data_IF_108455103724
#
_entry.id   IF_108455103724
#
_cell.length_a   1.000
_cell.length_b   1.000
_cell.length_c   1.000
_cell.angle_alpha   90.00
_cell.angle_beta   90.00
_cell.angle_gamma   90.00
#
_symmetry.space_group_name_H-M   'P 1'
#
loop_
_entity.id
_entity.type
_entity.pdbx_description
1 polymer ?
#
# COMPACT_ATOMS: atom_id res chain seq x y z
N UNK A 1 14.61 -29.67 -32.44
CA UNK A 1 13.14 -29.97 -32.43
C UNK A 1 12.43 -28.20 -32.46
N UNK A 2 12.31 -27.97 -33.91
CA UNK A 2 11.61 -26.97 -34.49
C UNK A 2 10.01 -27.24 -34.53
N UNK A 3 9.28 -26.12 -33.73
CA UNK A 3 7.76 -26.24 -34.00
C UNK A 3 7.82 -25.05 -34.82
N UNK A 4 6.97 -25.81 -36.16
CA UNK A 4 6.64 -24.31 -37.21
C UNK A 4 5.68 -23.93 -36.90
N UNK A 5 5.72 -22.72 -37.01
CA UNK A 5 3.77 -21.74 -36.54
C UNK A 5 3.90 -21.29 -37.91
N UNK A 6 3.32 -21.72 -38.89
CA UNK A 6 2.98 -21.28 -40.46
C UNK A 6 1.89 -21.93 -40.77
N UNK A 7 0.98 -21.62 -41.68
CA UNK A 7 -0.52 -22.24 -41.80
C UNK A 7 -2.10 -22.42 -40.81
N UNK A 8 -2.25 -21.00 -40.63
CA UNK A 8 -3.08 -20.57 -40.25
C UNK A 8 -4.31 -20.08 -41.50
N UNK A 9 -4.48 -20.58 -42.14
CA UNK A 9 -4.90 -20.04 -43.93
C UNK A 9 -6.48 -20.38 -43.34
N UNK A 10 -6.54 -18.84 -43.05
CA UNK A 10 -8.06 -18.68 -42.88
C UNK A 10 -8.82 -18.06 -43.36
N UNK A 11 -9.18 -19.29 -44.86
CA UNK A 11 -10.10 -19.53 -45.77
C UNK A 11 -11.35 -19.40 -45.16
N UNK A 12 -11.64 -17.34 -45.60
CA UNK A 12 -12.97 -17.19 -45.14
C UNK A 12 -14.17 -17.59 -46.05
N UNK A 13 -15.17 -18.43 -46.52
CA UNK A 13 -16.24 -18.48 -46.89
C UNK A 13 -17.16 -17.25 -47.77
N UNK A 14 -16.92 -16.57 -48.82
CA UNK A 14 -17.79 -15.30 -49.03
C UNK A 14 -18.98 -15.83 -49.39
N UNK A 15 -19.62 -15.43 -48.19
CA UNK A 15 -21.07 -15.39 -48.35
C UNK A 15 -21.43 -13.70 -48.64
N UNK A 16 -22.65 -13.96 -49.46
CA UNK A 16 -23.71 -12.68 -49.23
C UNK A 16 -23.69 -11.69 -48.44
N UNK A 17 -23.38 -10.64 -48.06
CA UNK A 17 -23.75 -9.26 -46.85
C UNK A 17 -24.01 -10.07 -45.33
N UNK A 18 -22.63 -9.85 -44.44
CA UNK A 18 -22.46 -9.84 -43.14
C UNK A 18 -21.64 -8.92 -42.61
N UNK A 19 -22.31 -7.35 -42.79
CA UNK A 19 -20.90 -6.27 -42.67
C UNK A 19 -21.34 -5.78 -40.88
N UNK A 20 -22.28 -6.09 -40.26
CA UNK A 20 -22.01 -6.11 -39.21
C UNK A 20 -21.61 -6.41 -37.82
N UNK A 21 -20.75 -7.58 -37.99
CA UNK A 21 -19.77 -8.39 -37.65
C UNK A 21 -18.94 -7.63 -36.95
N UNK A 22 -18.18 -6.99 -38.02
CA UNK A 22 -16.50 -6.42 -37.48
C UNK A 22 -16.61 -4.89 -36.28
N UNK A 23 -18.22 -4.69 -36.46
CA UNK A 23 -18.76 -3.25 -35.67
C UNK A 23 -18.55 -3.43 -34.49
N UNK A 24 -19.52 -5.25 -34.06
CA UNK A 24 -19.80 -5.79 -33.10
C UNK A 24 -18.25 -6.44 -32.07
N UNK A 25 -17.28 -7.01 -33.08
CA UNK A 25 -16.29 -7.43 -32.53
C UNK A 25 -15.80 -6.25 -31.88
N UNK A 26 -15.36 -5.16 -33.13
CA UNK A 26 -14.76 -4.09 -32.29
C UNK A 26 -15.26 -3.14 -30.71
N UNK A 27 -16.67 -2.93 -30.66
CA UNK A 27 -17.35 -2.89 -29.44
C UNK A 27 -17.04 -3.57 -28.06
N UNK A 28 -17.15 -4.79 -28.70
CA UNK A 28 -16.90 -5.77 -27.18
C UNK A 28 -15.26 -5.53 -27.07
N UNK A 29 -14.53 -5.53 -27.59
CA UNK A 29 -12.89 -5.33 -27.75
C UNK A 29 -12.58 -4.45 -27.17
N UNK A 30 -13.07 -2.73 -27.16
CA UNK A 30 -12.97 -1.89 -26.69
C UNK A 30 -13.52 -1.79 -25.05
N UNK A 31 -14.78 -2.44 -24.71
CA UNK A 31 -15.82 -2.73 -23.76
C UNK A 31 -14.52 -3.45 -22.98
N UNK A 32 -13.79 -4.43 -23.18
CA UNK A 32 -13.52 -5.53 -22.54
C UNK A 32 -12.45 -4.85 -21.93
N UNK A 33 -11.48 -3.82 -22.96
CA UNK A 33 -10.53 -3.41 -22.69
C UNK A 33 -10.28 -2.12 -21.81
N UNK A 34 -11.48 -1.47 -21.60
CA UNK A 34 -11.62 -0.47 -20.80
C UNK A 34 -11.63 -0.98 -19.24
N UNK A 35 -12.99 -2.30 -18.83
CA UNK A 35 -12.77 -3.13 -17.95
C UNK A 35 -11.37 -3.43 -17.29
N UNK A 36 -10.60 -3.76 -18.68
CA UNK A 36 -9.09 -4.48 -17.92
C UNK A 36 -8.50 -3.02 -17.26
N UNK A 37 -8.39 -2.07 -18.28
CA UNK A 37 -7.61 -0.83 -17.52
C UNK A 37 -8.10 -0.38 -16.18
N UNK A 38 -9.83 -0.51 -16.26
CA UNK A 38 -10.46 0.06 -14.64
C UNK A 38 -10.15 -0.77 -13.71
N UNK A 39 -9.76 -2.33 -13.82
CA UNK A 39 -9.46 -3.10 -12.81
C UNK A 39 -7.81 -3.22 -12.64
N UNK A 40 -7.47 -2.63 -13.30
CA UNK A 40 -5.57 -2.53 -13.23
C UNK A 40 -5.46 -1.44 -12.41
N UNK A 41 -6.03 -0.18 -12.46
CA UNK A 41 -6.05 0.89 -12.25
C UNK A 41 -6.32 0.91 -10.38
N UNK A 42 -7.61 0.22 -9.93
CA UNK A 42 -7.79 -0.14 -8.54
C UNK A 42 -6.56 -1.03 -8.17
N UNK A 43 -6.12 -2.23 -8.71
CA UNK A 43 -5.53 -2.87 -7.93
C UNK A 43 -3.88 -2.29 -7.70
N UNK A 44 -3.72 -1.03 -8.87
CA UNK A 44 -2.63 -0.16 -8.30
C UNK A 44 -2.21 0.34 -7.21
N UNK A 45 -3.75 0.71 -7.20
CA UNK A 45 -4.22 1.79 -5.61
C UNK A 45 -3.88 0.84 -4.64
N UNK A 46 -4.59 -0.14 -4.63
CA UNK A 46 -4.90 -1.09 -3.75
C UNK A 46 -2.99 -1.94 -3.15
N UNK A 47 -2.36 -1.74 -4.36
CA UNK A 47 -1.03 -2.86 -3.64
C UNK A 47 -0.31 -1.49 -2.25
N UNK A 48 -0.41 -0.14 -3.41
CA UNK A 48 0.42 1.22 -3.10
C UNK A 48 -0.31 0.82 -1.08
N UNK A 49 -1.51 1.36 -1.49
CA UNK A 49 -2.69 1.05 -0.11
C UNK A 49 -2.09 0.22 1.14
N UNK A 50 -2.01 -1.23 0.60
CA UNK A 50 -1.56 -1.92 1.74
C UNK A 50 0.05 -1.79 2.32
N UNK A 51 0.96 -1.56 1.20
CA UNK A 51 2.40 -1.08 1.70
C UNK A 51 1.91 -0.14 2.71
N UNK A 52 1.64 1.22 2.55
CA UNK A 52 1.33 2.36 3.71
C UNK A 52 0.23 1.46 4.95
N UNK A 53 -0.40 1.12 4.44
CA UNK A 53 -1.28 0.46 5.94
C UNK A 53 -0.29 -0.75 7.04
N UNK A 54 1.26 -1.37 5.89
CA UNK A 54 1.66 -1.72 6.95
C UNK A 54 3.09 -1.05 7.30
N UNK A 55 3.43 -0.13 6.75
CA UNK A 55 4.53 0.72 7.19
C UNK A 55 3.36 1.99 8.97
N UNK A 56 2.28 1.95 8.38
CA UNK A 56 1.75 3.03 9.04
C UNK A 56 1.39 2.02 10.80
N UNK A 57 1.26 0.64 10.39
CA UNK A 57 1.01 -0.51 12.10
C UNK A 57 2.46 -0.19 12.55
N UNK A 58 3.74 -0.44 12.05
CA UNK A 58 5.23 -0.13 12.58
C UNK A 58 4.85 1.27 13.19
N UNK A 59 4.47 2.30 12.41
CA UNK A 59 4.63 3.56 12.97
C UNK A 59 4.09 3.68 14.56
N UNK A 60 2.75 2.90 14.48
CA UNK A 60 1.39 3.21 15.19
C UNK A 60 2.17 2.29 16.97
N UNK A 61 3.03 1.43 16.70
CA UNK A 61 3.45 0.06 17.30
C UNK A 61 4.38 1.12 18.17
N UNK A 62 5.19 1.80 17.18
CA UNK A 62 6.44 2.65 18.29
C UNK A 62 5.63 3.71 18.81
N UNK A 63 5.19 4.43 18.60
CA UNK A 63 4.00 5.60 19.16
C UNK A 63 3.53 4.72 20.17
N UNK A 64 2.73 3.87 20.29
CA UNK A 64 2.12 3.14 21.19
C UNK A 64 3.29 3.00 22.37
N UNK A 65 4.32 1.96 22.20
CA UNK A 65 5.08 1.86 23.20
C UNK A 65 6.30 2.76 23.86
N UNK A 66 6.64 3.81 22.18
CA UNK A 66 6.79 5.10 22.97
C UNK A 66 6.36 5.64 24.11
N UNK A 67 5.15 6.31 24.18
CA UNK A 67 4.45 6.48 25.39
C UNK A 67 3.97 5.63 26.35
N UNK A 68 4.10 3.83 26.14
CA UNK A 68 3.88 3.35 27.44
C UNK A 68 5.16 3.84 28.13
N UNK A 69 6.43 3.61 27.47
CA UNK A 69 7.64 4.03 28.40
C UNK A 69 7.64 5.14 28.91
N UNK A 70 7.32 6.47 28.30
CA UNK A 70 7.09 7.64 28.79
C UNK A 70 6.46 7.59 30.01
N UNK A 71 5.02 7.23 29.91
CA UNK A 71 4.02 6.66 31.19
C UNK A 71 4.65 6.05 32.07
N UNK A 72 5.12 4.73 31.99
CA UNK A 72 6.26 4.12 33.05
C UNK A 72 7.05 4.80 33.92
N UNK A 73 7.92 5.55 33.08
CA UNK A 73 9.01 6.48 33.89
C UNK A 73 8.26 7.50 34.69
N UNK A 74 6.70 8.15 33.81
CA UNK A 74 6.75 9.47 34.89
C UNK A 74 5.30 8.56 36.01
N UNK A 75 4.77 7.34 36.30
CA UNK A 75 4.39 6.90 37.21
C UNK A 75 4.90 6.56 38.55
N UNK A 76 6.59 5.37 38.05
CA UNK A 76 7.14 4.80 39.21
C UNK A 76 8.79 5.62 39.67
N UNK A 77 8.82 6.46 38.46
CA UNK A 77 9.63 7.66 39.16
C UNK A 77 9.16 9.09 39.49
N UNK A 78 7.99 9.81 39.38
CA UNK A 78 7.36 11.02 38.58
C UNK A 78 8.59 12.00 38.16
N UNK A 79 9.19 11.19 36.61
CA UNK A 79 10.05 11.93 36.06
C UNK A 79 9.47 13.52 35.30
N UNK A 80 8.64 13.21 35.33
CA UNK A 80 7.88 14.39 34.57
C UNK A 80 7.45 15.64 35.16
N UNK A 81 6.99 15.85 36.69
CA UNK A 81 7.31 16.50 37.51
C UNK A 81 7.73 17.70 37.38
N UNK A 82 7.24 18.81 37.65
CA UNK A 82 8.48 20.33 37.96
C UNK A 82 8.96 20.49 38.73
N UNK A 83 9.29 19.08 39.81
CA UNK A 83 10.42 19.28 40.90
C UNK A 83 10.99 17.99 40.95
N UNK A 84 11.29 16.97 39.76
CA UNK A 84 12.23 16.34 39.90
C UNK A 84 13.85 16.92 39.19
N UNK A 85 14.73 16.44 39.89
CA UNK A 85 16.03 16.82 39.27
C UNK A 85 16.13 16.02 37.84
N UNK A 86 17.25 16.33 36.94
CA UNK A 86 17.38 16.12 35.36
C UNK A 86 17.55 14.44 35.32
N UNK A 87 17.14 13.60 34.90
CA UNK A 87 17.67 12.07 34.61
C UNK A 87 17.43 11.65 33.28
N UNK A 88 17.93 10.34 33.35
CA UNK A 88 18.07 9.98 31.73
C UNK A 88 17.10 8.85 31.75
N UNK A 89 15.96 8.70 31.01
CA UNK A 89 15.14 7.78 29.95
C UNK A 89 15.79 6.94 28.73
N UNK A 90 15.49 5.67 29.79
CA UNK A 90 15.90 4.93 28.48
C UNK A 90 14.85 3.79 28.19
N UNK A 91 14.50 4.04 26.31
CA UNK A 91 13.30 3.15 26.22
C UNK A 91 14.22 2.57 24.88
N UNK A 92 13.55 1.37 24.54
CA UNK A 92 14.10 0.62 23.47
C UNK A 92 15.61 0.70 22.77
N UNK A 93 16.45 0.81 23.96
CA UNK A 93 18.07 0.88 23.50
C UNK A 93 18.54 2.81 23.31
N UNK A 94 17.32 2.99 23.28
CA UNK A 94 17.42 4.81 23.13
C UNK A 94 17.38 6.02 24.39
N UNK A 95 18.46 6.94 24.89
CA UNK A 95 18.50 7.44 25.99
C UNK A 95 18.05 8.92 25.85
N UNK A 96 17.43 9.09 26.79
CA UNK A 96 16.86 10.51 26.68
C UNK A 96 17.36 11.26 27.71
N UNK A 97 17.56 13.04 27.72
CA UNK A 97 17.70 13.29 28.90
C UNK A 97 16.68 14.17 29.12
N UNK A 98 16.03 13.95 30.31
CA UNK A 98 14.72 14.68 30.16
C UNK A 98 15.33 15.62 31.24
N UNK A 99 15.70 16.77 30.65
CA UNK A 99 15.12 17.98 31.15
C UNK A 99 13.57 19.16 31.07
N UNK A 100 13.52 19.47 32.64
CA UNK A 100 12.49 19.91 33.11
C UNK A 100 12.19 21.20 31.74
N UNK A 101 11.24 21.10 30.80
CA UNK A 101 11.06 22.33 29.96
C UNK A 101 9.71 22.74 30.71
N UNK A 102 10.16 23.72 31.72
CA UNK A 102 8.94 24.91 32.39
C UNK A 102 8.50 25.73 30.82
N UNK A 103 7.40 24.96 30.28
CA UNK A 103 6.57 25.93 29.46
C UNK A 103 5.61 26.86 30.14
#
# INVERSE_FOLDING_TARGET
MAARCNDIDMKFPKEKSRGFTLLLSALIASLSLALGLAIVTIARKSVILSSIGRDSQFAFYAADTGAECALYWDIRHELFSTSSPPEQITCDGQTVNVTTQAQ
#
